data_IF_888096370244
#
_entry.id   IF_888096370244
#
_cell.length_a   1.000
_cell.length_b   1.000
_cell.length_c   1.000
_cell.angle_alpha   90.00
_cell.angle_beta   90.00
_cell.angle_gamma   90.00
#
_symmetry.space_group_name_H-M   'P 1'
#
loop_
_entity.id
_entity.type
_entity.pdbx_description
1 polymer ?
#
# COMPACT_ATOMS: atom_id res chain seq x y z
N UNK A 1 17.52 -23.89 -7.83
CA UNK A 1 18.95 -23.33 -7.54
C UNK A 1 19.36 -21.86 -7.74
N UNK A 2 18.19 -21.09 -7.47
CA UNK A 2 17.99 -19.88 -7.88
C UNK A 2 18.43 -18.80 -6.50
N UNK A 3 18.54 -19.30 -5.27
CA UNK A 3 18.36 -18.66 -4.13
C UNK A 3 19.88 -18.81 -3.53
N UNK A 4 20.85 -19.29 -4.14
CA UNK A 4 22.25 -20.12 -3.07
C UNK A 4 22.99 -18.58 -2.64
N UNK A 5 22.85 -17.38 -3.24
CA UNK A 5 23.18 -16.25 -2.86
C UNK A 5 22.55 -15.58 -1.53
N UNK A 6 21.40 -16.24 -1.16
CA UNK A 6 20.83 -16.07 0.28
C UNK A 6 20.95 -16.78 1.06
N UNK A 7 21.71 -18.27 1.43
CA UNK A 7 21.61 -18.72 2.34
C UNK A 7 21.84 -18.54 3.86
N UNK A 8 22.86 -17.70 3.47
CA UNK A 8 23.22 -17.07 5.24
C UNK A 8 22.77 -15.95 5.16
N UNK A 9 21.27 -15.05 4.74
CA UNK A 9 21.09 -13.61 4.71
C UNK A 9 19.80 -14.22 6.06
N UNK A 10 19.85 -13.37 7.55
CA UNK A 10 19.04 -13.09 8.13
C UNK A 10 17.56 -12.60 7.43
N UNK A 11 16.30 -13.22 8.21
CA UNK A 11 15.21 -12.18 7.84
C UNK A 11 14.80 -12.57 6.34
N UNK A 12 14.98 -13.99 5.33
CA UNK A 12 14.60 -14.35 4.51
C UNK A 12 13.89 -15.93 5.14
N UNK A 13 12.73 -15.87 5.16
CA UNK A 13 11.79 -16.89 5.78
C UNK A 13 11.47 -17.29 4.68
N UNK A 14 10.33 -18.68 4.36
CA UNK A 14 10.26 -19.53 3.31
C UNK A 14 8.99 -18.52 2.34
N UNK A 15 8.33 -17.57 2.69
CA UNK A 15 7.44 -16.08 1.85
C UNK A 15 8.31 -15.26 1.50
N UNK A 16 9.35 -14.90 1.47
CA UNK A 16 10.18 -13.89 1.31
C UNK A 16 11.37 -14.60 0.13
N UNK A 17 11.30 -15.78 0.37
CA UNK A 17 11.99 -17.12 -0.97
C UNK A 17 11.23 -17.55 -1.81
N UNK A 18 9.87 -17.27 -1.62
CA UNK A 18 9.04 -17.40 -2.72
C UNK A 18 8.91 -16.26 -3.26
N UNK A 19 8.24 -15.12 -3.60
CA UNK A 19 8.18 -13.99 -3.69
C UNK A 19 9.66 -13.89 -4.75
N UNK A 20 10.72 -13.95 -4.18
CA UNK A 20 12.32 -14.12 -4.67
C UNK A 20 12.20 -14.97 -5.73
N UNK A 21 11.79 -15.99 -5.71
CA UNK A 21 11.75 -16.99 -6.69
C UNK A 21 10.60 -16.70 -8.05
N UNK A 22 9.47 -16.46 -7.38
CA UNK A 22 8.81 -16.16 -8.66
C UNK A 22 9.49 -14.47 -9.13
N UNK A 23 9.99 -13.81 -8.98
CA UNK A 23 10.61 -12.25 -9.14
C UNK A 23 11.77 -12.74 -10.50
N UNK A 24 12.83 -14.02 -9.71
CA UNK A 24 14.05 -14.96 -10.29
C UNK A 24 13.42 -15.19 -11.65
N UNK A 25 12.26 -16.25 -11.86
CA UNK A 25 11.48 -17.27 -12.74
C UNK A 25 11.05 -16.38 -13.75
N UNK A 26 9.86 -15.62 -13.22
CA UNK A 26 9.01 -15.23 -14.06
C UNK A 26 9.16 -13.26 -14.36
N UNK A 27 9.89 -12.56 -13.69
CA UNK A 27 10.12 -11.59 -13.70
C UNK A 27 9.46 -10.44 -12.86
N UNK A 28 8.50 -10.96 -12.57
CA UNK A 28 7.67 -10.38 -11.60
C UNK A 28 7.07 -11.31 -10.24
N UNK A 29 6.58 -10.87 -9.50
CA UNK A 29 5.82 -11.26 -8.50
C UNK A 29 4.18 -11.01 -8.56
N UNK A 30 3.65 -12.17 -8.63
CA UNK A 30 2.10 -12.54 -9.05
C UNK A 30 1.13 -11.99 -7.46
N UNK A 31 1.85 -12.60 -6.22
CA UNK A 31 0.95 -11.71 -5.24
C UNK A 31 0.94 -10.53 -5.28
N UNK A 32 2.61 -9.49 -5.58
CA UNK A 32 2.76 -8.46 -5.68
C UNK A 32 1.57 -7.49 -6.83
N UNK A 33 1.94 -8.27 -7.97
CA UNK A 33 0.85 -7.55 -9.04
C UNK A 33 -0.66 -7.47 -8.26
N UNK A 34 -0.79 -8.55 -7.78
CA UNK A 34 -2.56 -9.06 -6.83
C UNK A 34 -2.55 -7.44 -5.75
N UNK A 35 -1.75 -7.70 -4.95
CA UNK A 35 -1.83 -6.15 -3.86
C UNK A 35 -1.72 -4.46 -5.29
N UNK A 36 -0.95 -4.93 -5.48
CA UNK A 36 -1.09 -3.60 -6.48
C UNK A 36 -2.26 -2.96 -7.94
N UNK A 37 -2.73 -4.33 -8.15
CA UNK A 37 -4.10 -4.15 -8.19
C UNK A 37 -5.63 -3.73 -7.22
N UNK A 38 -4.99 -4.14 -6.46
CA UNK A 38 -5.87 -4.21 -4.89
C UNK A 38 -6.69 -2.87 -5.00
N UNK A 39 -8.29 -2.35 -4.83
CA UNK A 39 -8.68 -0.90 -4.84
C UNK A 39 -8.41 -0.53 -3.51
N UNK A 40 -8.26 -1.71 -2.28
CA UNK A 40 -7.59 -0.99 -0.81
C UNK A 40 -6.70 -0.66 -0.28
N UNK A 41 -5.45 -1.32 -1.25
CA UNK A 41 -3.87 -0.84 -1.06
C UNK A 41 -4.27 0.50 -2.18
N UNK A 42 -4.39 0.58 -3.06
CA UNK A 42 -4.21 1.66 -3.99
C UNK A 42 -5.03 2.87 -3.21
N UNK A 43 -5.73 2.78 -2.69
CA UNK A 43 -6.66 4.11 -1.92
C UNK A 43 -5.85 4.20 -0.76
N UNK A 44 -5.66 3.17 0.00
CA UNK A 44 -4.76 3.55 1.57
C UNK A 44 -3.53 4.38 1.22
N UNK A 45 -2.60 3.59 -0.09
CA UNK A 45 -1.70 4.20 -0.03
C UNK A 45 -1.94 6.01 -0.97
N UNK A 46 -3.29 5.86 -1.63
CA UNK A 46 -3.31 7.62 -2.38
C UNK A 46 -3.56 8.30 -1.15
N UNK A 47 -4.48 7.78 -0.01
CA UNK A 47 -4.85 8.66 0.96
C UNK A 47 -3.44 9.02 1.92
N UNK A 48 -2.74 8.40 2.11
CA UNK A 48 -1.76 8.15 3.63
C UNK A 48 -0.33 8.69 2.61
N UNK A 49 -0.14 9.40 1.17
CA UNK A 49 0.57 10.40 0.56
C UNK A 49 0.27 11.19 0.80
N UNK A 50 -1.20 12.12 1.16
CA UNK A 50 -1.08 13.46 2.09
C UNK A 50 -0.47 13.26 3.09
N UNK A 51 0.39 14.58 3.68
CA UNK A 51 0.94 14.78 4.58
C UNK A 51 -0.22 15.46 6.14
N UNK A 52 0.19 14.67 6.86
CA UNK A 52 -1.64 14.45 7.95
C UNK A 52 -2.07 13.41 8.10
N UNK A 53 -2.24 12.67 7.36
CA UNK A 53 -3.30 11.63 6.72
C UNK A 53 -2.62 10.26 7.14
N UNK A 54 -3.04 9.58 8.53
CA UNK A 54 -2.07 8.65 9.10
C UNK A 54 -3.13 7.50 8.41
N UNK A 55 -2.32 5.88 8.72
CA UNK A 55 -3.58 4.81 7.98
C UNK A 55 -4.96 4.78 8.74
N UNK A 56 -4.72 5.31 10.50
CA UNK A 56 -6.65 5.60 10.97
C UNK A 56 -7.28 6.54 10.29
N UNK A 57 -6.78 7.65 9.13
CA UNK A 57 -7.48 8.35 8.51
C UNK A 57 -7.37 8.02 7.45
N UNK A 58 -6.92 7.10 6.48
CA UNK A 58 -7.20 6.93 5.68
C UNK A 58 -7.77 5.45 5.50
N UNK A 59 -8.21 4.66 6.77
CA UNK A 59 -9.07 3.59 6.73
C UNK A 59 -10.26 4.58 7.06
N UNK A 60 -10.39 5.49 7.81
CA UNK A 60 -11.82 5.80 8.21
C UNK A 60 -12.31 6.08 6.59
N UNK A 61 -11.50 6.93 5.83
CA UNK A 61 -12.01 7.57 4.55
C UNK A 61 -12.26 6.10 3.58
N UNK A 62 -11.93 5.67 3.75
CA UNK A 62 -12.02 3.72 2.61
C UNK A 62 -13.31 3.28 3.62
N UNK A 63 -13.58 2.99 4.35
CA UNK A 63 -14.53 2.49 4.75
C UNK A 63 -16.23 3.58 4.74
N UNK A 64 -15.57 4.74 4.38
CA UNK A 64 -16.65 5.67 4.17
C UNK A 64 -16.89 5.67 2.27
N UNK A 65 -16.70 4.76 2.20
CA UNK A 65 -16.63 4.73 0.53
C UNK A 65 -15.79 5.56 -0.44
N UNK A 66 -15.04 6.76 0.01
CA UNK A 66 -14.12 7.69 -0.49
C UNK A 66 -13.10 6.98 -1.06
N UNK A 67 -12.72 7.51 -2.41
CA UNK A 67 -11.30 6.33 -3.23
C UNK A 67 -10.43 7.74 -3.96
N UNK A 68 -11.00 9.07 -3.66
CA UNK A 68 -10.32 10.22 -4.57
C UNK A 68 -9.91 11.05 -3.71
N UNK A 69 -9.33 12.00 -3.93
CA UNK A 69 -8.74 13.55 -3.14
C UNK A 69 -10.09 14.21 -3.35
N UNK A 70 -10.95 14.46 -4.86
CA UNK A 70 -12.14 15.19 -5.12
C UNK A 70 -13.13 14.85 -4.02
N UNK A 71 -13.26 13.48 -3.79
CA UNK A 71 -14.28 12.78 -2.75
C UNK A 71 -14.60 12.98 -1.37
N UNK A 72 -12.81 13.29 -0.63
CA UNK A 72 -12.67 14.07 0.55
C UNK A 72 -12.73 15.04 0.86
N UNK A 73 -12.50 15.99 -0.38
CA UNK A 73 -12.59 17.31 -0.13
C UNK A 73 -13.85 17.76 -0.33
N UNK A 74 -15.05 16.94 -1.68
CA UNK A 74 -16.28 17.64 -1.29
C UNK A 74 -16.85 16.90 -0.08
N UNK A 75 -16.64 16.11 0.84
CA UNK A 75 -17.30 15.14 1.65
C UNK A 75 -17.66 16.01 3.17
N UNK A 76 -18.77 16.76 2.90
CA UNK A 76 -19.17 17.78 4.09
C UNK A 76 -19.21 17.47 5.45
N UNK A 77 -19.12 15.99 5.99
CA UNK A 77 -18.84 15.50 7.55
C UNK A 77 -17.00 15.76 7.55
N UNK A 78 -16.33 15.70 6.37
CA UNK A 78 -14.81 16.12 7.00
C UNK A 78 -14.16 17.09 6.86
N UNK A 79 -13.89 16.87 8.35
CA UNK A 79 -12.91 18.14 8.78
C UNK A 79 -11.45 18.46 8.49
N UNK A 80 -10.70 18.78 7.79
CA UNK A 80 -9.30 18.16 7.68
C UNK A 80 -8.66 19.40 8.58
N UNK A 81 -7.71 18.70 9.50
CA UNK A 81 -6.97 19.63 9.80
C UNK A 81 -5.64 20.25 9.60
N UNK A 82 -5.05 21.27 10.28
CA UNK A 82 -3.68 22.28 9.36
C UNK A 82 -2.95 21.38 9.04
N UNK A 83 -2.62 20.23 9.06
CA UNK A 83 -2.11 19.49 8.78
C UNK A 83 -2.17 19.01 7.14
N UNK A 84 -3.66 18.55 7.43
CA UNK A 84 -3.90 17.81 6.16
C UNK A 84 -4.20 18.84 4.90
N UNK A 85 -4.75 19.85 5.09
CA UNK A 85 -5.07 21.24 4.50
C UNK A 85 -3.69 21.67 3.52
N UNK A 86 -2.71 21.84 4.01
CA UNK A 86 -1.33 22.39 3.51
C UNK A 86 -0.77 21.26 2.92
N UNK A 87 -0.97 19.97 3.14
CA UNK A 87 -0.25 18.41 2.93
C UNK A 87 -1.04 18.09 1.25
#
# INVERSE_FOLDING_TARGET
QHLRATQDLPCLGEHTKAVMEEILGCGHSFEVDNILSDERYQTLKLFTSVFGVGPKTAEKWYRRGLRSFSGVLAEPSIHLNRMQQSG
#
